data_IF_611223099049
#
_entry.id   IF_611223099049
#
_cell.length_a   1.000
_cell.length_b   1.000
_cell.length_c   1.000
_cell.angle_alpha   90.00
_cell.angle_beta   90.00
_cell.angle_gamma   90.00
#
_symmetry.space_group_name_H-M   'P 1'
#
loop_
_entity.id
_entity.type
_entity.pdbx_description
1 polymer ?
#
# COMPACT_ATOMS: atom_id res chain seq x y z
N UNK A 1 9.91 -13.41 12.78
CA UNK A 1 8.97 -13.03 13.01
C UNK A 1 8.53 -14.22 14.43
N UNK A 2 8.53 -15.23 13.93
CA UNK A 2 8.57 -16.44 14.61
C UNK A 2 9.14 -16.37 16.21
N UNK A 3 10.42 -16.08 16.26
CA UNK A 3 11.23 -16.43 17.43
C UNK A 3 11.14 -15.04 18.26
N UNK A 4 10.95 -13.68 17.88
CA UNK A 4 10.07 -12.05 17.84
C UNK A 4 9.33 -12.65 19.04
N UNK A 5 7.61 -13.61 18.12
CA UNK A 5 6.48 -14.32 19.09
C UNK A 5 6.94 -14.59 20.12
N UNK A 6 7.84 -15.82 20.10
CA UNK A 6 8.21 -16.76 21.42
C UNK A 6 9.17 -16.08 22.23
N UNK A 7 9.80 -14.78 22.05
CA UNK A 7 10.48 -13.55 23.00
C UNK A 7 8.99 -12.71 24.00
N UNK A 8 8.24 -12.74 23.42
CA UNK A 8 7.05 -11.53 23.20
C UNK A 8 6.17 -13.05 24.64
N UNK A 9 5.98 -14.29 24.00
CA UNK A 9 5.20 -15.10 25.18
C UNK A 9 6.28 -15.06 26.66
N UNK A 10 7.31 -14.71 26.60
CA UNK A 10 8.29 -14.83 27.82
C UNK A 10 8.98 -16.76 27.52
N UNK A 11 9.14 -17.18 25.69
CA UNK A 11 9.69 -18.35 26.04
C UNK A 11 11.09 -18.08 25.16
N UNK A 12 12.08 -18.99 25.32
CA UNK A 12 13.42 -18.69 24.87
C UNK A 12 13.23 -19.80 23.43
N UNK A 13 13.17 -19.13 22.23
CA UNK A 13 13.48 -20.05 21.09
C UNK A 13 15.17 -20.51 20.43
N UNK A 14 15.61 -21.47 20.92
CA UNK A 14 16.99 -21.48 20.12
C UNK A 14 16.65 -22.28 18.71
N UNK A 15 17.61 -21.74 17.97
CA UNK A 15 17.52 -22.33 16.31
C UNK A 15 18.99 -23.11 16.07
N UNK A 16 19.87 -23.18 16.73
CA UNK A 16 21.21 -23.08 16.34
C UNK A 16 21.53 -24.76 15.88
N UNK A 17 20.73 -26.05 16.75
CA UNK A 17 21.06 -26.40 15.62
C UNK A 17 19.65 -27.19 14.94
N UNK A 18 19.52 -26.48 14.21
CA UNK A 18 18.00 -26.48 13.55
C UNK A 18 18.18 -26.09 12.29
N UNK A 19 17.89 -26.52 11.21
CA UNK A 19 17.78 -26.39 9.18
C UNK A 19 16.12 -25.86 9.20
N UNK A 20 15.92 -24.49 9.95
CA UNK A 20 14.88 -23.95 9.77
C UNK A 20 14.55 -23.79 7.98
N UNK A 21 13.15 -23.98 7.48
CA UNK A 21 12.67 -24.12 6.35
C UNK A 21 11.86 -22.93 6.16
N UNK A 22 11.97 -21.97 5.35
CA UNK A 22 11.26 -20.97 5.29
C UNK A 22 10.66 -20.82 3.61
N UNK A 23 9.18 -21.68 4.02
CA UNK A 23 8.31 -21.41 2.25
C UNK A 23 7.99 -20.83 1.96
N UNK A 24 8.04 -19.20 2.66
CA UNK A 24 8.06 -18.33 2.19
C UNK A 24 9.13 -17.62 1.19
N UNK A 25 10.12 -17.80 1.47
CA UNK A 25 11.29 -17.05 1.50
C UNK A 25 12.03 -18.32 -0.23
N UNK A 26 11.63 -19.39 -0.46
CA UNK A 26 11.72 -20.36 -1.30
C UNK A 26 10.26 -19.94 -2.32
N UNK A 27 9.26 -19.92 -1.93
CA UNK A 27 8.52 -18.75 -2.91
C UNK A 27 8.89 -17.71 -3.81
N UNK A 28 9.11 -16.64 -2.67
CA UNK A 28 9.55 -15.36 -3.67
C UNK A 28 10.71 -15.52 -4.23
N UNK A 29 11.45 -16.39 -3.93
CA UNK A 29 12.91 -16.80 -4.82
C UNK A 29 12.28 -17.41 -6.29
N UNK A 30 11.53 -18.36 -6.20
CA UNK A 30 10.78 -18.70 -7.35
C UNK A 30 9.79 -18.15 -8.41
N UNK A 31 9.38 -17.05 -7.49
CA UNK A 31 8.31 -15.90 -8.34
C UNK A 31 8.59 -14.68 -7.96
N UNK A 32 9.84 -14.37 -8.37
CA UNK A 32 10.70 -12.91 -8.23
C UNK A 32 9.45 -11.98 -8.38
N UNK A 33 9.42 -11.02 -7.92
CA UNK A 33 8.19 -9.28 -7.95
C UNK A 33 9.04 -8.86 -8.98
N UNK A 34 9.31 -8.64 -9.82
CA UNK A 34 10.03 -7.91 -11.10
C UNK A 34 8.93 -8.10 -12.39
N UNK A 35 9.47 -7.06 -13.42
CA UNK A 35 8.23 -7.18 -14.87
C UNK A 35 8.58 -8.58 -15.63
N UNK A 36 10.22 -8.74 -15.54
CA UNK A 36 10.69 -9.94 -16.36
C UNK A 36 10.27 -10.89 -15.68
N UNK A 37 10.03 -11.87 -14.24
CA UNK A 37 9.72 -13.01 -13.81
C UNK A 37 8.04 -12.79 -14.36
N UNK A 38 6.99 -11.78 -14.32
CA UNK A 38 5.95 -11.45 -14.51
C UNK A 38 5.52 -12.02 -15.89
N UNK A 39 6.92 -11.58 -16.46
CA UNK A 39 6.51 -11.48 -18.40
C UNK A 39 6.71 -12.96 -18.65
N UNK A 40 7.58 -13.44 -17.75
CA UNK A 40 7.97 -14.89 -18.31
C UNK A 40 7.05 -15.91 -18.26
N UNK A 41 5.85 -15.56 -16.77
CA UNK A 41 5.79 -16.39 -16.28
C UNK A 41 3.61 -16.37 -16.74
N UNK A 42 3.29 -15.28 -17.54
CA UNK A 42 2.32 -14.80 -17.46
C UNK A 42 2.02 -14.99 -19.44
N UNK A 43 3.45 -14.63 -20.27
CA UNK A 43 3.24 -14.12 -21.66
C UNK A 43 4.62 -15.32 -22.24
N UNK A 44 5.35 -16.35 -21.33
CA UNK A 44 6.35 -17.48 -21.94
C UNK A 44 7.32 -16.39 -22.37
N UNK A 45 7.67 -15.50 -22.03
CA UNK A 45 8.76 -14.61 -22.78
C UNK A 45 9.83 -13.66 -21.82
N UNK A 46 10.47 -13.68 -22.68
CA UNK A 46 12.44 -12.89 -22.27
C UNK A 46 11.81 -11.62 -22.12
N UNK A 47 12.21 -10.71 -21.29
CA UNK A 47 12.49 -9.23 -21.59
C UNK A 47 13.52 -8.63 -21.90
N UNK A 48 13.57 -8.68 -22.94
CA UNK A 48 15.23 -8.24 -24.07
C UNK A 48 14.76 -6.56 -24.07
N UNK A 49 16.06 -5.85 -23.49
CA UNK A 49 15.81 -4.34 -23.52
C UNK A 49 15.16 -3.61 -22.97
N UNK A 50 15.33 -4.47 -21.45
CA UNK A 50 14.92 -3.82 -20.18
C UNK A 50 15.76 -2.76 -19.70
N UNK A 51 14.70 -1.53 -19.03
CA UNK A 51 15.10 -0.15 -19.30
C UNK A 51 14.61 0.89 -19.82
N UNK A 52 14.61 0.04 -21.47
CA UNK A 52 13.58 0.82 -22.24
C UNK A 52 12.37 1.56 -21.86
N UNK A 53 11.57 2.27 -21.72
CA UNK A 53 10.35 2.75 -21.24
C UNK A 53 8.92 2.10 -22.51
N UNK A 54 9.61 1.94 -23.70
CA UNK A 54 8.77 1.56 -24.56
C UNK A 54 8.76 -0.24 -24.37
N UNK A 55 9.94 -0.81 -23.84
CA UNK A 55 9.84 -2.33 -23.91
C UNK A 55 8.89 -2.67 -22.39
N UNK A 56 9.32 -1.69 -21.93
CA UNK A 56 8.59 -2.05 -20.54
C UNK A 56 6.90 -2.16 -20.57
N UNK A 57 6.99 -0.54 -20.79
CA UNK A 57 5.07 -0.47 -21.63
C UNK A 57 4.97 -1.60 -21.95
N UNK A 58 5.33 -2.15 -23.17
CA UNK A 58 4.44 -2.98 -24.34
C UNK A 58 4.22 -4.73 -23.18
N UNK A 59 5.71 -4.89 -22.94
CA UNK A 59 5.56 -6.29 -21.41
C UNK A 59 4.25 -5.63 -20.75
N UNK A 60 4.37 -4.64 -19.59
CA UNK A 60 3.39 -4.56 -18.40
C UNK A 60 1.66 -4.76 -19.13
N UNK A 61 1.23 -4.33 -20.43
CA UNK A 61 0.75 -4.45 -21.11
C UNK A 61 -0.23 -5.80 -21.36
N UNK A 62 1.40 -6.70 -22.19
CA UNK A 62 0.90 -8.54 -22.15
C UNK A 62 0.57 -8.71 -21.32
N UNK A 63 1.79 -8.19 -20.26
CA UNK A 63 1.31 -9.10 -18.50
C UNK A 63 0.24 -9.03 -17.89
N UNK A 64 -0.60 -7.89 -18.08
CA UNK A 64 -1.95 -7.66 -17.79
C UNK A 64 -3.09 -8.29 -19.10
N UNK A 65 -2.84 -8.96 -19.72
CA UNK A 65 -3.52 -9.41 -20.83
C UNK A 65 -3.14 -10.96 -20.75
N UNK A 66 -1.75 -11.34 -20.19
CA UNK A 66 -2.10 -12.91 -19.75
C UNK A 66 -2.49 -12.95 -18.01
N UNK A 67 -2.65 -11.75 -17.17
CA UNK A 67 -3.18 -12.29 -16.17
C UNK A 67 -4.78 -12.41 -16.72
N UNK A 68 -5.15 -11.49 -17.45
CA UNK A 68 -6.66 -11.68 -18.20
C UNK A 68 -6.97 -13.07 -18.24
N UNK A 69 -5.79 -13.51 -19.13
CA UNK A 69 -6.50 -14.77 -19.90
C UNK A 69 -6.23 -16.23 -18.56
N UNK A 70 -5.36 -15.94 -17.53
CA UNK A 70 -5.24 -17.06 -16.41
C UNK A 70 -6.06 -16.71 -15.11
N UNK A 71 -6.89 -15.58 -15.28
CA UNK A 71 -7.65 -14.86 -13.80
C UNK A 71 -8.75 -14.49 -14.47
N UNK A 72 -9.68 -15.07 -15.15
CA UNK A 72 -11.21 -15.13 -15.22
C UNK A 72 -11.87 -14.11 -13.98
N UNK A 73 -11.29 -14.20 -12.85
CA UNK A 73 -11.83 -13.27 -12.09
C UNK A 73 -11.38 -11.81 -11.94
N UNK A 74 -10.77 -11.55 -12.33
CA UNK A 74 -10.47 -10.25 -12.84
C UNK A 74 -11.36 -9.27 -13.32
N UNK A 75 -11.62 -8.24 -12.61
CA UNK A 75 -12.36 -6.94 -13.45
C UNK A 75 -11.94 -7.03 -14.61
N UNK A 76 -13.17 -6.14 -15.83
CA UNK A 76 -12.85 -5.78 -16.91
C UNK A 76 -12.96 -4.72 -17.41
N UNK A 77 -13.24 -3.79 -16.81
CA UNK A 77 -12.73 -2.58 -16.61
C UNK A 77 -12.21 -2.31 -15.83
N UNK A 78 -12.03 -0.63 -16.61
CA UNK A 78 -10.71 0.34 -15.62
C UNK A 78 -11.52 0.59 -14.11
N UNK A 79 -12.14 0.95 -13.65
CA UNK A 79 -13.01 1.00 -12.42
C UNK A 79 -12.80 -0.03 -11.29
N UNK A 80 -12.90 -1.39 -11.79
CA UNK A 80 -12.84 -2.09 -10.95
C UNK A 80 -11.80 -3.03 -10.94
N UNK A 81 -10.64 -2.34 -11.76
CA UNK A 81 -9.10 -2.88 -11.77
C UNK A 81 -8.41 -2.35 -11.03
N UNK A 82 -8.82 -0.96 -11.10
CA UNK A 82 -8.36 -0.16 -9.94
C UNK A 82 -8.57 -0.35 -8.34
N UNK A 83 -9.88 -0.39 -8.40
CA UNK A 83 -10.31 -0.95 -7.15
C UNK A 83 -9.48 -2.10 -6.80
N UNK A 84 -9.56 -3.58 -7.52
CA UNK A 84 -9.02 -4.31 -7.49
C UNK A 84 -7.69 -4.39 -6.92
N UNK A 85 -6.76 -3.72 -7.72
CA UNK A 85 -5.24 -3.23 -7.44
C UNK A 85 -4.74 -2.54 -6.86
N UNK A 86 -5.73 -1.90 -6.15
CA UNK A 86 -5.50 -0.97 -4.89
C UNK A 86 -5.14 -1.61 -3.78
N UNK A 87 -4.17 -1.32 -3.90
CA UNK A 87 -3.10 -2.00 -2.58
C UNK A 87 -3.58 -1.00 -1.50
N UNK A 88 -3.90 0.36 -1.81
CA UNK A 88 -3.58 1.24 -0.54
C UNK A 88 -4.39 1.06 0.75
N UNK A 89 -5.34 0.21 0.56
CA UNK A 89 -6.08 -0.38 2.04
C UNK A 89 -7.49 1.31 2.10
N UNK A 90 -8.26 0.74 2.47
CA UNK A 90 -9.30 1.33 2.69
C UNK A 90 -9.30 3.08 3.53
N UNK A 91 -8.29 2.72 4.54
CA UNK A 91 -7.85 4.36 5.68
C UNK A 91 -6.85 4.69 4.62
N UNK A 92 -6.33 4.47 3.68
CA UNK A 92 -5.33 5.18 3.27
C UNK A 92 -5.67 6.98 2.80
N UNK A 93 -5.32 7.56 3.26
CA UNK A 93 -5.36 9.52 2.95
C UNK A 93 -4.74 9.76 1.46
N UNK A 94 -3.51 9.41 1.43
CA UNK A 94 -2.64 10.12 0.13
C UNK A 94 -2.36 8.29 -0.78
N UNK A 95 -2.07 8.64 -1.72
CA UNK A 95 -1.91 7.37 -2.87
C UNK A 95 -0.27 6.90 -2.45
N UNK A 96 0.68 7.37 -1.63
CA UNK A 96 1.91 7.03 -0.90
C UNK A 96 2.03 6.09 0.50
N UNK A 97 0.86 6.50 0.94
CA UNK A 97 0.58 6.14 2.47
C UNK A 97 1.27 6.35 3.57
N UNK A 98 1.61 7.85 3.57
CA UNK A 98 2.25 8.48 4.05
C UNK A 98 1.49 8.76 5.57
N UNK A 99 0.24 8.73 5.10
CA UNK A 99 -1.47 9.55 6.24
C UNK A 99 -2.10 8.55 5.73
N UNK A 100 -2.86 7.61 6.80
CA UNK A 100 -3.75 7.33 7.21
C UNK A 100 -4.84 7.26 8.02
N UNK A 101 -6.31 6.82 7.96
CA UNK A 101 -7.38 6.99 8.80
C UNK A 101 -7.40 6.00 10.41
N UNK A 102 -7.51 6.95 11.58
CA UNK A 102 -7.80 5.96 12.51
C UNK A 102 -8.95 6.52 13.15
N UNK A 103 -9.74 5.90 13.73
CA UNK A 103 -11.16 6.64 13.12
C UNK A 103 -11.41 7.84 12.30
N UNK A 104 -11.87 9.09 12.95
CA UNK A 104 -12.07 10.16 12.47
C UNK A 104 -10.84 11.04 12.13
N UNK A 105 -9.77 10.92 12.95
CA UNK A 105 -8.41 11.58 12.58
C UNK A 105 -7.33 10.62 11.43
N UNK A 106 -6.33 11.86 10.96
CA UNK A 106 -5.59 11.10 10.21
C UNK A 106 -4.45 11.13 11.14
N UNK A 107 -3.40 10.05 10.90
CA UNK A 107 -2.30 9.95 11.56
C UNK A 107 -0.91 9.63 10.40
N UNK A 108 -0.03 9.67 10.68
CA UNK A 108 1.45 9.61 10.36
C UNK A 108 1.18 8.09 9.70
N UNK A 109 1.73 7.60 9.31
CA UNK A 109 1.64 5.78 8.90
C UNK A 109 3.39 5.18 8.64
N UNK A 110 4.33 5.89 8.62
CA UNK A 110 5.41 5.83 8.73
C UNK A 110 6.47 6.48 9.53
N UNK A 111 7.81 5.79 9.70
CA UNK A 111 8.80 6.84 10.77
C UNK A 111 8.48 6.24 11.75
N UNK A 112 9.28 7.27 12.76
CA UNK A 112 8.99 7.23 14.22
C UNK A 112 7.69 8.01 14.80
N UNK A 113 6.90 8.63 14.14
CA UNK A 113 6.22 9.38 14.32
C UNK A 113 4.88 8.55 13.81
N UNK A 114 5.02 7.66 13.52
CA UNK A 114 3.70 6.65 13.22
C UNK A 114 2.10 6.55 14.41
N UNK A 115 0.98 6.59 14.12
CA UNK A 115 0.25 6.61 14.55
C UNK A 115 -0.28 7.85 15.29
N UNK A 116 0.64 8.81 15.24
CA UNK A 116 0.41 10.33 15.65
C UNK A 116 -0.02 11.04 15.01
N UNK A 117 -1.13 11.37 15.76
CA UNK A 117 -2.34 12.62 14.48
C UNK A 117 -1.93 14.13 13.88
N UNK A 118 -2.36 14.30 12.44
CA UNK A 118 -1.58 15.18 12.16
C UNK A 118 -1.78 16.74 13.20
N UNK A 119 -3.20 16.76 13.90
CA UNK A 119 -3.49 17.34 14.87
C UNK A 119 -2.78 17.94 16.34
N UNK A 120 -1.62 16.63 16.64
CA UNK A 120 -1.17 16.60 17.52
C UNK A 120 -0.08 16.92 17.38
N UNK A 121 0.42 16.63 15.33
CA UNK A 121 2.05 17.41 15.65
C UNK A 121 1.99 18.73 15.03
N UNK A 122 0.59 19.03 14.45
CA UNK A 122 0.59 20.68 14.63
C UNK A 122 0.97 21.79 15.66
N UNK A 123 0.15 21.12 16.74
CA UNK A 123 0.55 22.00 17.99
C UNK A 123 1.64 21.46 18.73
N UNK A 124 2.50 20.20 18.82
CA UNK A 124 3.43 19.96 19.75
C UNK A 124 4.59 19.65 19.29
N UNK A 125 4.32 19.49 17.80
CA UNK A 125 5.89 18.82 17.28
C UNK A 125 5.61 19.50 15.21
N UNK A 126 5.70 20.80 14.76
CA UNK A 126 5.26 21.65 13.49
C UNK A 126 6.31 21.37 13.01
N UNK A 127 7.68 21.34 13.46
CA UNK A 127 8.89 20.66 12.85
C UNK A 127 9.01 19.56 12.08
N UNK A 128 8.18 17.97 12.26
CA UNK A 128 7.98 17.55 11.51
C UNK A 128 6.73 17.40 10.06
N UNK A 129 6.18 18.45 10.47
CA UNK A 129 5.25 18.66 9.38
C UNK A 129 5.85 19.81 8.38
N UNK A 130 6.60 20.57 8.68
CA UNK A 130 7.71 21.47 7.93
C UNK A 130 8.79 20.96 7.12
N UNK A 131 9.32 19.54 7.91
CA UNK A 131 10.28 18.59 7.04
C UNK A 131 9.41 17.63 5.92
N UNK A 132 7.89 17.47 6.31
CA UNK A 132 7.39 16.56 5.19
C UNK A 132 7.34 17.66 3.86
N UNK A 133 6.98 19.10 4.51
CA UNK A 133 6.56 19.93 3.53
C UNK A 133 7.53 20.07 2.70
N UNK A 134 9.36 19.93 2.80
CA UNK A 134 10.49 20.64 2.56
C UNK A 134 10.82 19.56 1.81
N UNK A 135 10.67 18.05 1.75
CA UNK A 135 11.48 17.09 1.80
C UNK A 135 10.83 16.14 0.57
N UNK A 136 11.13 15.03 -0.05
CA UNK A 136 10.99 14.76 -1.48
C UNK A 136 9.86 13.56 -1.18
N UNK A 137 8.57 13.81 -0.90
CA UNK A 137 7.22 13.53 -1.30
C UNK A 137 6.38 14.27 -2.42
N UNK A 138 5.32 12.87 -2.57
CA UNK A 138 4.31 13.93 -3.39
C UNK A 138 3.23 14.90 -2.90
N UNK A 139 2.88 15.71 -4.32
CA UNK A 139 2.68 17.28 -3.77
C UNK A 139 1.20 16.72 -3.07
N UNK A 140 0.68 15.91 -2.85
CA UNK A 140 -1.03 15.50 -1.97
C UNK A 140 -0.25 15.13 -0.38
N UNK A 141 0.73 14.31 -0.16
CA UNK A 141 1.71 14.39 1.36
C UNK A 141 1.73 15.58 1.55
N UNK A 142 2.34 16.33 0.81
CA UNK A 142 2.59 17.58 1.15
C UNK A 142 2.23 19.01 1.75
N UNK A 143 0.50 19.04 0.82
CA UNK A 143 -0.30 19.98 0.54
C UNK A 143 -0.88 19.61 2.20
N UNK A 144 -1.20 17.69 2.08
CA UNK A 144 -2.36 17.87 4.04
C UNK A 144 -1.32 17.80 4.69
N UNK A 145 0.28 18.04 5.05
CA UNK A 145 1.26 18.18 5.86
C UNK A 145 1.18 20.24 5.99
N UNK A 146 1.09 20.23 4.99
CA UNK A 146 0.60 22.15 4.61
C UNK A 146 -0.73 22.94 5.25
N UNK A 147 -1.68 21.61 4.98
CA UNK A 147 -2.90 22.39 5.56
C UNK A 147 -3.15 22.42 6.97
N UNK A 148 -2.76 20.79 7.12
CA UNK A 148 -2.30 20.50 8.86
C UNK A 148 -1.43 22.46 10.24
N UNK A 149 -0.44 22.65 9.30
CA UNK A 149 0.15 23.30 9.84
C UNK A 149 -0.37 24.57 9.88
N UNK A 150 -1.40 24.89 9.02
CA UNK A 150 -2.66 26.07 9.13
C UNK A 150 -3.57 25.92 9.73
N UNK A 151 -4.20 24.55 10.71
CA UNK A 151 -5.20 24.32 11.19
C UNK A 151 -6.26 23.75 10.68
N UNK A 152 -6.22 23.56 9.35
CA UNK A 152 -7.00 22.43 8.48
C UNK A 152 -6.26 20.88 8.32
N UNK A 153 -7.31 20.39 8.64
CA UNK A 153 -7.36 18.67 9.19
C UNK A 153 -8.56 18.12 8.30
N UNK A 154 -7.89 17.38 7.60
CA UNK A 154 -8.97 16.33 6.16
C UNK A 154 -9.54 15.84 7.78
N UNK A 155 -10.99 15.71 7.57
CA UNK A 155 -12.22 15.30 8.05
C UNK A 155 -13.09 13.97 6.59
N UNK A 156 -13.10 12.86 7.47
CA UNK A 156 -14.29 11.69 6.70
C UNK A 156 -15.20 12.15 6.68
N UNK A 157 -16.03 12.06 5.07
CA UNK A 157 -17.63 12.02 4.21
C UNK A 157 -17.94 11.73 5.18
N UNK A 158 -18.53 11.12 6.07
CA UNK A 158 -19.68 9.89 6.03
C UNK A 158 -20.66 10.14 5.02
N UNK A 159 -20.38 9.02 4.38
CA UNK A 159 -21.68 8.71 3.51
C UNK A 159 -22.78 8.36 4.02
N UNK A 160 -24.11 9.67 4.23
CA UNK A 160 -25.25 9.57 4.66
C UNK A 160 -26.31 8.43 3.95
N UNK A 161 -25.80 7.19 4.81
CA UNK A 161 -27.11 5.94 4.13
C UNK A 161 -28.07 6.64 3.91
N UNK A 162 -28.45 6.10 2.48
CA UNK A 162 -29.88 6.35 1.96
C UNK A 162 -30.58 5.37 2.33
N UNK A 163 -31.42 5.82 3.42
CA UNK A 163 -32.40 4.87 3.93
C UNK A 163 -33.76 4.63 2.75
N UNK A 164 -33.81 4.43 1.49
CA UNK A 164 -34.98 4.96 1.21
C UNK A 164 -35.94 3.79 1.64
N UNK A 165 -37.15 4.28 1.40
CA UNK A 165 -38.67 3.46 2.36
C UNK A 165 -38.58 2.25 1.56
N UNK A 166 -38.52 1.05 2.51
CA UNK A 166 -38.88 -0.30 1.77
C UNK A 166 -40.38 -0.38 2.08
N UNK A 167 -40.91 -0.39 0.42
CA UNK A 167 -41.97 -0.83 0.04
C UNK A 167 -42.26 -1.92 0.41
N UNK A 168 -43.08 -2.56 0.89
CA UNK A 168 -44.06 -3.21 1.42
C UNK A 168 -45.07 -4.31 -0.09
N UNK A 169 -44.69 -5.36 -0.49
CA UNK A 169 -45.72 -5.62 -1.21
C UNK A 169 -45.99 -6.81 -0.80
#
# INVERSE_FOLDING_TARGET
>A
MLEAEFKRAGFEFKVDDRKVIDVYSIFCKLYPRTLSAAYEFFCGKELEGAHGAAADTAATFEVLLGQFARHPELPRDVNGLAEFGDLLGADAVDRTRRFKWNGDEVVVNFGKNAGRTLRELAANDPGFLRWIVRSDFSDEVKEIANEALLGKFPARKTELSGNGPKTES
#
